data_IF_910585019279
#
_entry.id   IF_910585019279
#
_cell.length_a   1.000
_cell.length_b   1.000
_cell.length_c   1.000
_cell.angle_alpha   90.00
_cell.angle_beta   90.00
_cell.angle_gamma   90.00
#
_symmetry.space_group_name_H-M   'P 1'
#
loop_
_entity.id
_entity.type
_entity.pdbx_description
1 polymer ?
#
# COMPACT_ATOMS: atom_id res chain seq x y z
N UNK A 1 -7.50 12.41 6.36
CA UNK A 1 -9.13 11.78 5.45
C UNK A 1 -9.05 10.67 6.20
N UNK A 2 -10.95 10.85 6.37
CA UNK A 2 -11.47 9.62 6.89
C UNK A 2 -10.73 8.06 6.94
N UNK A 3 -10.40 8.18 5.90
CA UNK A 3 -9.76 6.38 5.95
C UNK A 3 -8.62 6.29 6.50
N UNK A 4 -7.72 7.15 6.89
CA UNK A 4 -6.68 7.14 8.41
C UNK A 4 -7.41 6.84 9.52
N UNK A 5 -7.97 8.22 10.13
CA UNK A 5 -9.36 7.59 11.29
C UNK A 5 -9.68 6.12 11.40
N UNK A 6 -10.28 5.45 9.87
CA UNK A 6 -10.54 4.49 10.10
C UNK A 6 -9.47 3.63 10.51
N UNK A 7 -8.70 3.52 9.71
CA UNK A 7 -7.09 2.91 10.12
C UNK A 7 -6.56 3.00 11.52
N UNK A 8 -6.39 3.80 12.11
CA UNK A 8 -5.55 3.73 13.40
C UNK A 8 -6.63 3.18 14.18
N UNK A 9 -8.32 3.43 14.15
CA UNK A 9 -9.24 2.56 14.92
C UNK A 9 -9.17 1.18 14.67
N UNK A 10 -9.09 0.35 13.48
CA UNK A 10 -8.99 -1.00 12.78
C UNK A 10 -7.67 -1.20 13.97
N UNK A 11 -6.64 -0.54 13.97
CA UNK A 11 -5.21 -0.90 14.76
C UNK A 11 -5.13 -1.27 15.92
N UNK A 12 -5.65 0.25 16.84
CA UNK A 12 -6.44 0.45 18.13
C UNK A 12 -7.16 -1.20 18.67
N UNK A 13 -8.56 -1.51 18.07
CA UNK A 13 -8.91 -2.90 18.00
C UNK A 13 -8.26 -3.97 17.62
N UNK A 14 -6.85 -4.04 17.44
CA UNK A 14 -5.93 -5.11 16.79
C UNK A 14 -6.46 -6.05 15.65
N UNK A 15 -7.21 -5.53 14.82
CA UNK A 15 -7.55 -5.78 13.38
C UNK A 15 -6.75 -6.42 12.87
N UNK A 16 -6.26 -7.38 11.87
CA UNK A 16 -5.47 -8.06 11.09
C UNK A 16 -6.07 -8.33 9.72
N UNK A 17 -5.70 -8.10 8.73
CA UNK A 17 -5.85 -8.49 8.06
C UNK A 17 -4.64 -9.14 6.48
N UNK A 18 -5.12 -10.53 5.93
CA UNK A 18 -4.51 -11.02 4.77
C UNK A 18 -4.02 -10.43 3.55
N UNK A 19 -5.19 -9.54 3.69
CA UNK A 19 -5.24 -8.38 2.35
C UNK A 19 -5.74 -6.67 2.19
N UNK A 20 -5.36 -5.87 1.77
CA UNK A 20 -5.66 -4.56 1.88
C UNK A 20 -5.51 -4.04 0.73
N UNK A 21 -6.52 -3.25 0.02
CA UNK A 21 -6.15 -2.15 -1.12
C UNK A 21 -6.38 -1.02 -1.04
N UNK A 22 -5.18 -0.01 -0.91
CA UNK A 22 -5.25 1.20 -0.87
C UNK A 22 -5.76 1.94 -2.41
N UNK A 23 -6.54 2.81 -2.59
CA UNK A 23 -7.01 3.26 -3.73
C UNK A 23 -7.71 4.71 -3.58
N UNK A 24 -7.58 5.32 -2.40
CA UNK A 24 -8.05 6.35 -1.94
C UNK A 24 -6.81 7.41 -2.51
N UNK A 25 -5.90 7.30 -2.40
CA UNK A 25 -4.57 7.98 -2.61
C UNK A 25 -4.18 8.38 -4.36
N UNK A 26 -5.38 7.81 -4.97
CA UNK A 26 -5.00 7.71 -6.25
C UNK A 26 -4.23 8.35 -6.95
N UNK A 27 -4.11 9.64 -6.88
CA UNK A 27 -3.83 10.82 -7.79
C UNK A 27 -3.38 11.73 -6.76
N UNK A 28 -2.68 11.19 -5.82
CA UNK A 28 -2.49 12.38 -4.59
C UNK A 28 -1.07 12.42 -4.78
N UNK A 29 -0.34 13.62 -4.11
CA UNK A 29 1.15 13.31 -4.34
C UNK A 29 1.38 12.87 -3.00
N UNK A 30 2.77 12.07 -3.08
CA UNK A 30 3.37 11.47 -2.21
C UNK A 30 3.10 11.90 -0.38
N UNK A 31 3.58 12.89 -0.29
CA UNK A 31 3.30 13.58 1.30
C UNK A 31 1.68 13.62 1.77
N UNK A 32 0.69 13.61 0.90
CA UNK A 32 -0.56 12.96 1.29
C UNK A 32 -1.10 11.93 1.27
N UNK A 33 0.23 10.83 0.99
CA UNK A 33 -0.45 9.32 0.67
C UNK A 33 0.50 8.10 1.46
N UNK A 34 1.39 9.32 2.09
CA UNK A 34 2.48 8.30 3.12
C UNK A 34 1.98 8.31 4.80
N UNK A 35 1.40 9.32 4.91
CA UNK A 35 0.86 9.02 6.26
C UNK A 35 -0.77 8.05 6.29
N UNK A 36 -1.42 7.63 5.71
CA UNK A 36 -2.72 6.75 5.15
C UNK A 36 -1.61 5.36 5.12
N UNK A 37 -0.72 5.11 4.12
CA UNK A 37 -0.29 4.16 4.18
C UNK A 37 0.56 3.20 5.44
N UNK A 38 1.30 4.27 5.81
CA UNK A 38 1.93 4.09 7.27
C UNK A 38 0.60 3.54 8.51
N UNK A 39 -0.21 4.02 8.14
CA UNK A 39 -1.05 3.64 9.04
C UNK A 39 -1.75 2.24 8.87
N UNK A 40 -1.40 1.49 7.92
CA UNK A 40 -2.32 0.80 7.15
C UNK A 40 -1.09 -0.51 7.09
N UNK A 41 0.01 -0.48 6.79
CA UNK A 41 0.88 -1.48 7.37
C UNK A 41 0.88 -2.03 8.61
N UNK A 42 0.47 -1.64 9.91
CA UNK A 42 0.27 -2.18 10.71
C UNK A 42 -1.28 -3.11 11.10
N UNK A 43 -2.04 -2.95 10.22
CA UNK A 43 -2.75 -3.45 9.98
C UNK A 43 -2.60 -5.39 9.52
N UNK A 44 -1.63 -4.71 8.37
CA UNK A 44 -1.54 -6.68 8.00
C UNK A 44 -1.30 -7.70 8.74
N UNK A 45 -2.41 -8.57 8.57
CA UNK A 45 -1.37 -10.07 9.16
C UNK A 45 0.38 -10.18 8.61
N UNK A 46 0.86 -11.21 9.62
CA UNK A 46 2.29 -11.61 9.27
C UNK A 46 2.40 -12.24 7.79
N UNK A 47 1.36 -12.70 6.85
CA UNK A 47 1.60 -12.96 5.41
C UNK A 47 0.79 -11.82 4.85
N UNK A 48 0.37 -10.92 5.09
CA UNK A 48 -0.60 -9.89 4.62
C UNK A 48 0.32 -9.31 3.52
N UNK A 49 -0.92 -8.68 2.21
CA UNK A 49 -0.35 -8.21 1.40
C UNK A 49 -1.07 -6.84 1.21
N UNK A 50 -0.21 -5.64 0.96
CA UNK A 50 -1.02 -4.43 0.35
C UNK A 50 -0.77 -3.94 -0.44
N UNK A 51 -1.76 -3.83 -1.03
CA UNK A 51 -2.09 -3.53 -2.72
C UNK A 51 -2.22 -1.81 -3.31
N UNK A 52 -1.64 -0.56 -3.77
CA UNK A 52 -1.65 0.20 -3.84
C UNK A 52 -1.88 0.99 -5.08
N UNK A 53 -3.06 1.18 -5.68
CA UNK A 53 -3.38 1.56 -7.17
C UNK A 53 -2.91 2.75 -6.96
N UNK A 54 -1.97 3.26 -8.29
CA UNK A 54 -1.28 4.94 -8.10
C UNK A 54 -1.28 4.93 -9.92
N UNK A 55 -1.41 6.53 -10.15
CA UNK A 55 -1.32 6.95 -11.26
C UNK A 55 0.09 6.71 -11.95
N UNK A 56 0.02 6.59 -13.14
CA UNK A 56 1.58 6.15 -13.99
C UNK A 56 2.52 7.09 -13.83
N UNK A 57 1.94 8.28 -13.89
CA UNK A 57 2.83 9.72 -14.00
C UNK A 57 3.27 10.16 -12.92
N UNK A 58 2.57 9.76 -11.45
CA UNK A 58 3.11 10.02 -10.73
C UNK A 58 4.07 9.49 -9.42
N UNK A 59 3.91 8.91 -8.43
CA UNK A 59 5.74 9.25 -7.87
C UNK A 59 5.68 7.46 -7.21
N UNK A 60 4.93 6.49 -8.40
CA UNK A 60 4.86 5.35 -7.76
C UNK A 60 6.37 4.53 -7.69
N UNK A 61 7.55 4.81 -8.37
CA UNK A 61 8.69 4.06 -7.89
C UNK A 61 8.96 5.02 -6.35
N UNK A 62 9.23 6.20 -6.10
CA UNK A 62 9.41 6.78 -5.17
C UNK A 62 8.63 6.28 -3.53
N UNK A 63 7.32 6.19 -4.21
CA UNK A 63 6.76 5.23 -3.01
C UNK A 63 7.02 3.98 -2.67
N UNK A 64 7.09 3.28 -3.61
CA UNK A 64 7.69 1.81 -3.15
C UNK A 64 8.74 1.81 -2.88
N UNK A 65 9.47 2.74 -3.03
CA UNK A 65 11.05 2.45 -2.15
C UNK A 65 10.70 3.41 -0.64
N UNK A 66 10.32 4.33 -0.81
CA UNK A 66 9.82 4.61 0.92
C UNK A 66 9.33 3.41 1.64
N UNK A 67 8.04 2.23 1.04
CA UNK A 67 7.94 1.18 1.23
C UNK A 67 8.70 -0.13 1.72
N UNK A 68 10.06 -0.29 1.18
CA UNK A 68 10.82 -1.29 1.09
C UNK A 68 10.78 -2.00 2.51
N UNK A 69 11.21 -0.68 3.84
CA UNK A 69 11.79 -1.27 4.90
C UNK A 69 10.69 -1.90 5.50
N UNK A 70 9.37 -2.13 4.99
CA UNK A 70 8.54 -2.65 5.82
C UNK A 70 7.97 -3.73 5.60
N UNK A 71 8.50 -4.21 4.43
CA UNK A 71 7.78 -5.49 3.11
C UNK A 71 8.98 -6.39 2.86
N UNK A 72 8.64 -7.26 3.00
CA UNK A 72 9.75 -8.32 2.65
C UNK A 72 10.29 -7.98 0.77
N UNK A 73 8.90 -7.90 0.38
CA UNK A 73 9.13 -7.74 -1.37
C UNK A 73 7.83 -6.52 -1.12
N UNK A 74 8.51 -5.67 -2.10
CA UNK A 74 7.83 -4.60 -3.03
C UNK A 74 8.00 -4.47 -4.51
N UNK A 75 6.57 -4.63 -5.44
CA UNK A 75 6.66 -4.71 -7.06
C UNK A 75 5.35 -4.02 -7.20
N UNK A 76 6.42 -3.30 -8.65
CA UNK A 76 5.41 -2.16 -9.26
C UNK A 76 4.84 -3.32 -10.75
N UNK A 77 3.85 -3.49 -10.57
CA UNK A 77 2.81 -3.84 -12.13
C UNK A 77 1.98 -2.71 -12.63
N UNK A 78 2.20 -2.64 -13.69
CA UNK A 78 1.34 -2.16 -14.59
C UNK A 78 0.06 -2.89 -14.98
N UNK A 79 -0.92 -2.42 -14.89
CA UNK A 79 -2.72 -3.48 -14.86
C UNK A 79 -2.55 -3.76 -16.29
N UNK A 80 -2.20 -2.93 -17.06
CA UNK A 80 -2.09 -2.96 -18.51
C UNK A 80 -1.00 -2.12 -19.79
N UNK A 81 -0.37 -2.66 -20.58
CA UNK A 81 0.45 -1.84 -21.65
C UNK A 81 0.08 -0.28 -21.26
N UNK A 82 -1.58 -0.08 -21.79
CA UNK A 82 -2.11 1.75 -21.89
C UNK A 82 -2.49 2.03 -20.68
N UNK A 83 -2.00 1.17 -19.72
CA UNK A 83 -3.34 1.46 -18.04
C UNK A 83 -2.52 2.97 -17.82
N UNK A 84 -3.70 4.05 -16.99
CA UNK A 84 -2.77 4.71 -16.89
C UNK A 84 -2.58 4.57 -14.95
N UNK A 85 -2.79 3.51 -14.45
CA UNK A 85 -2.76 2.82 -13.13
C UNK A 85 -1.06 1.70 -13.44
N UNK A 86 -0.54 1.78 -12.44
CA UNK A 86 -0.01 1.17 -11.44
C UNK A 86 0.20 0.92 -10.22
N UNK A 87 -0.19 -0.79 -10.12
CA UNK A 87 0.25 -1.06 -8.89
C UNK A 87 1.17 -1.34 -8.04
N UNK A 88 1.26 -1.17 -6.96
CA UNK A 88 2.44 -1.29 -6.17
C UNK A 88 1.71 -2.42 -5.05
N UNK A 89 2.59 -3.71 -5.42
CA UNK A 89 1.76 -5.06 -4.27
C UNK A 89 3.41 -4.75 -2.95
N UNK A 90 2.50 -4.98 -2.58
CA UNK A 90 3.71 -4.91 -1.15
C UNK A 90 3.44 -6.55 0.17
N UNK A 91 4.46 -7.06 0.15
CA UNK A 91 4.12 -8.24 0.81
C UNK A 91 4.73 -8.61 2.00
N UNK A 92 4.48 -8.91 3.16
CA UNK A 92 4.78 -9.02 4.25
C UNK A 92 5.84 -9.99 4.21
N UNK A 93 5.28 -11.45 3.70
CA UNK A 93 6.44 -12.58 3.67
C UNK A 93 6.39 -12.69 1.81
N UNK A 94 7.24 -12.97 1.39
CA UNK A 94 7.44 -13.14 0.36
C UNK A 94 6.95 -14.68 -0.07
N UNK A 95 6.02 -14.73 -1.33
CA UNK A 95 5.13 -15.76 -1.56
C UNK A 95 5.95 -16.88 -1.95
N UNK A 96 6.61 -18.00 -1.13
CA UNK A 96 7.26 -19.16 -1.82
C UNK A 96 8.72 -19.31 -0.99
N UNK A 97 9.04 -19.01 0.16
CA UNK A 97 10.13 -19.38 1.23
C UNK A 97 9.53 -20.44 1.62
#
# INVERSE_FOLDING_TARGET
GEADVVARWLNAARRRFDFVFEDATYAEPLERSLPLLRALVPLLSRRGVLVINRHRRGDAHRLAATLRPHFESVRLRRVRRAAENVLIVCAKLAAGA
#
